data_IF_777313163361
#
_entry.id   IF_777313163361
#
_cell.length_a   1.000
_cell.length_b   1.000
_cell.length_c   1.000
_cell.angle_alpha   90.00
_cell.angle_beta   90.00
_cell.angle_gamma   90.00
#
_symmetry.space_group_name_H-M   'P 1'
#
loop_
_entity.id
_entity.type
_entity.pdbx_description
1 polymer ?
#
# COMPACT_ATOMS: atom_id res chain seq x y z
N UNK A 1 20.75 -3.56 25.77
CA UNK A 1 20.82 -3.21 24.83
C UNK A 1 19.11 -3.30 24.01
N UNK A 2 18.83 -2.50 23.22
CA UNK A 2 17.36 -2.09 22.75
C UNK A 2 17.80 -2.26 21.20
N UNK A 3 16.90 -2.92 20.63
CA UNK A 3 17.10 -2.61 19.09
C UNK A 3 15.51 -2.70 18.72
N UNK A 4 15.56 -1.50 18.00
CA UNK A 4 14.18 -1.65 17.02
C UNK A 4 14.62 -2.16 15.71
N UNK A 5 13.38 -3.06 15.02
CA UNK A 5 13.96 -3.30 13.45
C UNK A 5 12.46 -3.04 12.98
N UNK A 6 12.70 -2.28 11.95
CA UNK A 6 11.42 -1.69 10.89
C UNK A 6 11.87 -1.86 9.66
N UNK A 7 12.16 -2.88 8.67
CA UNK A 7 12.58 -3.07 7.44
C UNK A 7 11.52 -3.44 6.95
N UNK A 8 11.68 -2.97 5.36
CA UNK A 8 10.61 -3.45 4.45
C UNK A 8 10.65 -4.80 3.58
N UNK A 9 10.17 -5.26 3.29
CA UNK A 9 10.30 -6.56 2.28
C UNK A 9 11.46 -6.21 1.20
N UNK A 10 11.94 -7.72 1.09
CA UNK A 10 12.89 -7.56 -0.29
C UNK A 10 11.67 -8.43 -1.07
N UNK A 11 11.46 -7.49 -1.94
CA UNK A 11 9.94 -7.42 -3.02
C UNK A 11 10.63 -9.09 -3.93
N UNK A 12 10.04 -10.23 -3.96
CA UNK A 12 10.36 -11.34 -4.98
C UNK A 12 11.50 -12.07 -4.16
N UNK A 13 11.18 -12.17 -2.93
CA UNK A 13 12.51 -12.75 -1.95
C UNK A 13 11.88 -12.85 -0.51
N UNK A 14 11.75 -12.48 0.51
CA UNK A 14 11.07 -12.22 1.58
C UNK A 14 10.52 -11.31 1.95
N UNK A 15 9.07 -11.60 3.15
CA UNK A 15 8.50 -10.44 3.78
C UNK A 15 9.10 -9.80 4.74
N UNK A 16 8.71 -8.58 4.74
CA UNK A 16 8.90 -8.01 6.60
C UNK A 16 8.93 -8.60 7.35
N UNK A 17 8.26 -9.30 8.03
CA UNK A 17 8.39 -10.05 9.35
C UNK A 17 9.27 -11.34 9.05
N UNK A 18 9.51 -11.50 7.88
CA UNK A 18 10.84 -13.03 7.78
C UNK A 18 12.31 -12.31 7.81
N UNK A 19 12.10 -10.58 6.99
CA UNK A 19 13.50 -9.88 7.09
C UNK A 19 13.87 -9.46 9.00
N UNK A 20 12.97 -9.31 9.35
CA UNK A 20 13.12 -8.98 10.88
C UNK A 20 13.09 -9.77 11.52
N UNK A 21 12.96 -11.41 11.65
CA UNK A 21 13.12 -12.05 12.01
C UNK A 21 15.03 -12.62 11.90
N UNK A 22 15.24 -12.53 10.64
CA UNK A 22 16.64 -12.88 10.60
C UNK A 22 17.78 -11.90 10.67
N UNK A 23 17.72 -10.51 10.87
CA UNK A 23 17.98 -9.33 12.01
C UNK A 23 18.17 -10.10 12.79
N UNK A 24 16.41 -10.14 14.08
CA UNK A 24 16.82 -10.65 15.17
C UNK A 24 17.85 -11.74 15.73
N UNK A 25 17.96 -12.71 14.84
CA UNK A 25 18.85 -14.00 14.77
C UNK A 25 20.19 -13.57 14.75
N UNK A 26 20.54 -12.41 13.79
CA UNK A 26 22.02 -12.17 13.74
C UNK A 26 22.21 -11.57 14.73
N UNK A 27 21.14 -10.21 15.58
CA UNK A 27 21.74 -9.79 16.78
C UNK A 27 21.68 -10.90 17.97
N UNK A 28 20.69 -11.84 18.06
CA UNK A 28 21.26 -12.79 18.93
C UNK A 28 22.39 -13.52 18.92
N UNK A 29 22.88 -13.88 18.06
CA UNK A 29 24.14 -14.39 18.07
C UNK A 29 25.11 -14.10 18.93
N UNK A 30 25.44 -12.53 18.64
CA UNK A 30 26.51 -11.72 19.35
C UNK A 30 25.94 -11.24 20.68
N UNK A 31 24.37 -10.52 21.06
CA UNK A 31 24.06 -10.29 22.09
C UNK A 31 22.54 -11.26 22.16
N UNK A 32 23.00 -12.22 22.72
CA UNK A 32 21.80 -13.06 23.50
C UNK A 32 20.19 -12.30 24.22
N UNK A 33 21.25 -11.32 25.19
CA UNK A 33 20.49 -10.89 25.97
C UNK A 33 19.60 -9.31 25.29
N UNK A 34 20.18 -8.93 23.98
CA UNK A 34 18.98 -7.82 23.36
C UNK A 34 17.62 -7.85 23.71
N UNK A 35 17.46 -6.73 23.97
CA UNK A 35 16.16 -6.74 23.84
C UNK A 35 15.14 -5.76 22.29
N UNK A 36 14.81 -6.87 21.20
CA UNK A 36 14.66 -7.11 20.07
C UNK A 36 13.21 -6.81 19.59
N UNK A 37 13.11 -5.48 19.10
CA UNK A 37 11.36 -5.21 18.98
C UNK A 37 11.42 -5.40 17.18
N UNK A 38 10.77 -6.44 16.33
CA UNK A 38 10.55 -6.37 14.89
C UNK A 38 9.00 -5.29 15.06
N UNK A 39 9.38 -4.80 14.13
CA UNK A 39 7.70 -3.97 13.75
C UNK A 39 7.74 -3.99 12.22
N UNK A 40 6.65 -4.62 11.21
CA UNK A 40 6.23 -4.57 10.08
C UNK A 40 6.57 -3.15 9.17
N UNK A 41 7.03 -3.55 8.30
CA UNK A 41 6.60 -2.24 7.10
C UNK A 41 6.62 -2.83 5.69
N UNK A 42 5.83 -1.85 5.20
CA UNK A 42 5.08 -2.03 4.06
C UNK A 42 5.13 -0.92 3.53
N UNK A 43 4.91 -0.65 2.12
CA UNK A 43 4.91 0.64 1.45
C UNK A 43 3.57 1.39 0.89
N UNK A 44 2.57 0.60 1.78
CA UNK A 44 0.83 0.31 0.82
C UNK A 44 0.58 -0.70 0.16
N UNK A 45 1.34 -0.83 -0.91
CA UNK A 45 1.64 -1.58 -2.10
C UNK A 45 1.20 -3.23 -1.41
N UNK A 46 1.45 -4.18 -2.27
CA UNK A 46 1.29 -5.82 -2.30
C UNK A 46 2.37 -6.01 -1.47
N UNK A 47 1.18 -7.30 -0.36
CA UNK A 47 1.67 -7.53 0.69
C UNK A 47 2.03 -6.42 2.24
N UNK A 48 1.12 -5.42 1.73
CA UNK A 48 0.54 -4.74 2.97
C UNK A 48 -0.04 -5.15 4.11
N UNK A 49 -1.72 -5.87 3.89
CA UNK A 49 -1.98 -6.77 4.70
C UNK A 49 -1.78 -8.08 5.43
N UNK A 50 -0.61 -8.55 4.53
CA UNK A 50 -0.22 -9.66 5.68
C UNK A 50 0.97 -9.76 6.32
N UNK A 51 1.97 -8.11 6.39
CA UNK A 51 2.79 -7.45 7.06
C UNK A 51 2.08 -6.74 8.04
N UNK A 52 1.04 -5.97 7.85
CA UNK A 52 0.55 -5.06 9.00
C UNK A 52 -0.92 -6.17 10.21
N UNK A 53 -1.12 -7.44 8.87
CA UNK A 53 -2.00 -8.16 10.26
C UNK A 53 -1.50 -9.05 10.98
N UNK A 54 -0.41 -10.22 10.41
CA UNK A 54 0.43 -10.40 10.59
C UNK A 54 1.47 -10.43 12.34
N UNK A 55 1.81 -8.67 11.78
CA UNK A 55 3.52 -8.51 12.58
C UNK A 55 2.16 -7.90 13.94
N UNK A 56 1.53 -7.30 13.21
CA UNK A 56 0.63 -6.51 14.55
C UNK A 56 -0.90 -7.48 15.27
N UNK A 57 -0.37 -9.22 15.32
CA UNK A 57 -1.34 -9.90 15.96
C UNK A 57 -2.62 -10.10 15.30
N UNK A 58 -2.83 -9.88 14.33
CA UNK A 58 -4.36 -9.67 13.18
C UNK A 58 -4.60 -10.87 12.97
N UNK A 59 -5.65 -11.09 12.30
CA UNK A 59 -6.04 -11.71 11.33
C UNK A 59 -6.10 -11.72 10.18
N UNK A 60 -6.35 -12.82 9.50
CA UNK A 60 -6.77 -12.92 7.51
C UNK A 60 -7.82 -12.96 7.82
N UNK A 61 -8.82 -13.03 6.58
CA UNK A 61 -9.77 -12.77 6.23
C UNK A 61 -10.16 -13.58 4.54
N UNK A 62 -10.35 -14.51 4.40
CA UNK A 62 -11.19 -14.51 3.13
C UNK A 62 -12.67 -14.84 2.56
N UNK A 63 -12.64 -13.67 1.62
CA UNK A 63 -13.97 -13.88 0.73
C UNK A 63 -14.17 -13.76 -0.33
N UNK A 64 -15.07 -14.55 -1.00
CA UNK A 64 -15.25 -14.27 -2.52
C UNK A 64 -16.40 -13.37 -2.91
N UNK A 65 -15.53 -12.46 -3.79
CA UNK A 65 -15.77 -11.41 -3.66
C UNK A 65 -16.41 -11.46 -5.88
N UNK A 66 -16.35 -10.36 -6.45
CA UNK A 66 -16.66 -9.83 -7.63
C UNK A 66 -15.28 -9.71 -8.07
N UNK A 67 -14.32 -10.60 -8.63
CA UNK A 67 -13.05 -10.26 -9.57
C UNK A 67 -13.16 -8.86 -10.57
N UNK A 68 -11.76 -8.13 -11.14
CA UNK A 68 -12.03 -7.17 -12.01
C UNK A 68 -12.46 -7.76 -13.18
N UNK A 69 -12.96 -8.82 -13.90
CA UNK A 69 -13.64 -9.23 -15.29
C UNK A 69 -15.21 -9.11 -14.67
N UNK A 70 -15.48 -8.91 -13.61
CA UNK A 70 -17.03 -9.39 -13.13
C UNK A 70 -17.58 -10.87 -12.81
N UNK A 71 -16.87 -11.32 -12.86
CA UNK A 71 -16.41 -13.07 -12.22
C UNK A 71 -15.70 -13.22 -10.47
N UNK A 72 -16.86 -14.21 -10.27
CA UNK A 72 -16.04 -14.79 -8.80
C UNK A 72 -14.91 -14.95 -8.36
N UNK A 73 -14.05 -14.44 -7.13
CA UNK A 73 -13.00 -14.97 -7.02
C UNK A 73 -12.52 -14.65 -5.53
N UNK A 74 -11.27 -15.71 -5.02
CA UNK A 74 -11.06 -15.41 -3.49
C UNK A 74 -10.08 -14.09 -3.39
N UNK A 75 -10.55 -13.34 -2.59
CA UNK A 75 -9.90 -12.42 -1.64
C UNK A 75 -9.63 -12.14 -0.47
N UNK A 76 -8.48 -11.41 0.32
CA UNK A 76 -8.21 -11.43 1.09
C UNK A 76 -7.85 -10.05 1.93
N UNK A 77 -8.53 -9.76 3.13
CA UNK A 77 -8.31 -8.78 4.13
C UNK A 77 -7.63 -8.97 5.55
N UNK A 78 -6.91 -8.08 6.01
CA UNK A 78 -6.75 -8.59 7.30
C UNK A 78 -7.31 -7.55 8.09
N UNK A 79 -7.93 -8.30 9.89
CA UNK A 79 -8.27 -7.49 10.61
C UNK A 79 -7.78 -7.52 12.07
N UNK A 80 -7.51 -6.31 12.18
CA UNK A 80 -6.66 -5.88 13.50
C UNK A 80 -8.21 -5.81 14.80
N UNK A 81 -8.19 -6.95 15.46
CA UNK A 81 -9.36 -7.24 16.63
C UNK A 81 -9.45 -6.03 17.45
N UNK A 82 -8.50 -5.44 18.13
CA UNK A 82 -8.04 -4.59 18.95
C UNK A 82 -8.56 -2.99 18.71
N UNK A 83 -8.66 -2.70 17.36
CA UNK A 83 -9.26 -1.63 16.93
C UNK A 83 -9.72 -1.35 15.65
N UNK A 84 -10.65 -2.66 15.97
CA UNK A 84 -11.52 -2.95 14.98
C UNK A 84 -11.29 -2.33 13.75
N UNK A 85 -10.02 -1.92 12.94
CA UNK A 85 -9.44 -2.45 11.43
C UNK A 85 -8.90 -2.86 10.72
N UNK A 86 -9.91 -2.99 9.52
CA UNK A 86 -9.72 -3.50 8.62
C UNK A 86 -8.90 -2.78 7.28
N UNK A 87 -7.33 -3.73 7.25
CA UNK A 87 -6.34 -3.80 6.09
C UNK A 87 -6.68 -4.37 4.52
N UNK A 88 -6.91 -3.70 3.87
CA UNK A 88 -7.38 -4.37 2.24
C UNK A 88 -6.67 -3.39 1.34
N UNK A 89 -5.91 -4.19 0.84
CA UNK A 89 -5.43 -4.22 -0.81
C UNK A 89 -6.44 -4.38 -2.15
N UNK A 90 -6.80 -3.23 -2.96
CA UNK A 90 -7.78 -3.40 -3.52
C UNK A 90 -7.11 -4.18 -5.01
N UNK A 91 -5.88 -4.10 -4.67
CA UNK A 91 -5.42 -5.44 -5.96
C UNK A 91 -5.96 -7.08 -5.45
N UNK A 92 -6.21 -7.03 -4.21
CA UNK A 92 -7.01 -8.48 -3.89
C UNK A 92 -8.17 -8.64 -4.77
N UNK A 93 -8.92 -7.68 -4.84
CA UNK A 93 -10.03 -7.72 -5.57
C UNK A 93 -10.19 -6.88 -6.93
N UNK A 94 -9.32 -6.50 -7.26
CA UNK A 94 -9.30 -5.72 -8.80
C UNK A 94 -7.94 -5.25 -9.29
N UNK A 95 -6.96 -6.16 -9.12
CA UNK A 95 -5.66 -5.76 -9.07
C UNK A 95 -5.04 -6.46 -10.96
N UNK A 96 -4.53 -5.82 -11.32
CA UNK A 96 -4.09 -6.01 -12.06
C UNK A 96 -3.14 -7.23 -12.63
N UNK A 97 -2.73 -7.88 -11.97
CA UNK A 97 -2.12 -9.44 -11.68
C UNK A 97 -3.02 -10.23 -11.86
N UNK A 98 -4.81 -10.33 -11.99
CA UNK A 98 -5.52 -10.77 -11.73
C UNK A 98 -6.08 -11.15 -13.14
N UNK A 99 -6.02 -10.20 -14.01
CA UNK A 99 -6.13 -10.09 -15.52
C UNK A 99 -4.87 -10.04 -16.43
N UNK A 100 -5.14 -11.20 -16.62
CA UNK A 100 -4.02 -11.91 -18.14
C UNK A 100 -3.88 -10.41 -19.23
N UNK A 101 -2.45 -9.98 -19.61
CA UNK A 101 -2.52 -9.17 -20.41
C UNK A 101 -3.66 -8.91 -22.12
N UNK A 102 -3.29 -10.40 -22.26
CA UNK A 102 -4.40 -9.96 -23.40
C UNK A 102 -6.21 -9.76 -23.43
N UNK A 103 -6.38 -9.62 -22.11
CA UNK A 103 -7.29 -9.88 -21.14
C UNK A 103 -8.19 -8.62 -20.87
N UNK A 104 -7.11 -7.34 -20.56
CA UNK A 104 -6.76 -6.29 -20.13
C UNK A 104 -7.74 -4.90 -21.17
N UNK A 105 -8.61 -4.39 -20.19
CA UNK A 105 -9.52 -3.68 -20.71
C UNK A 105 -9.92 -2.67 -19.75
N UNK A 106 -9.71 -1.52 -19.45
CA UNK A 106 -10.66 -1.12 -18.78
C UNK A 106 -12.05 -0.81 -18.68
N UNK A 107 -12.48 -0.56 -19.75
CA UNK A 107 -13.70 -0.25 -20.21
C UNK A 107 -14.93 -1.13 -19.78
N UNK A 108 -14.40 -2.49 -18.98
CA UNK A 108 -15.45 -3.27 -18.66
C UNK A 108 -14.96 -3.83 -17.61
N UNK A 109 -13.07 -3.64 -17.27
CA UNK A 109 -12.63 -4.09 -15.47
C UNK A 109 -13.60 -3.05 -14.18
N UNK A 110 -14.03 -4.01 -13.37
CA UNK A 110 -14.76 -3.22 -12.15
C UNK A 110 -13.83 -3.46 -10.82
N UNK A 111 -14.35 -2.30 -9.96
CA UNK A 111 -13.89 -2.37 -8.87
C UNK A 111 -14.70 -2.41 -7.52
N UNK A 112 -16.29 -3.56 -8.21
CA UNK A 112 -17.14 -3.68 -7.56
C UNK A 112 -16.59 -4.90 -6.33
N UNK A 113 -15.64 -5.36 -6.41
CA UNK A 113 -15.26 -6.36 -5.59
C UNK A 113 -14.70 -5.91 -3.92
N UNK A 114 -14.12 -4.94 -4.71
CA UNK A 114 -13.10 -3.70 -3.68
C UNK A 114 -14.32 -3.46 -2.28
N UNK A 115 -15.98 -3.11 -2.75
CA UNK A 115 -16.66 -2.46 -2.49
C UNK A 115 -17.23 -3.72 -1.23
N UNK A 116 -17.32 -4.92 -1.82
CA UNK A 116 -18.09 -6.20 -1.47
C UNK A 116 -16.83 -6.61 0.22
N UNK A 117 -15.30 -6.51 0.27
CA UNK A 117 -14.68 -6.53 0.91
C UNK A 117 -14.48 -5.51 2.05
N UNK A 118 -14.97 -4.35 1.47
CA UNK A 118 -15.35 -3.46 2.76
C UNK A 118 -16.43 -3.52 3.20
N UNK A 119 -17.84 -4.18 2.57
CA UNK A 119 -19.09 -4.48 3.60
C UNK A 119 -18.84 -5.51 4.14
N UNK A 120 -17.96 -6.76 3.98
CA UNK A 120 -17.65 -7.86 4.38
C UNK A 120 -16.89 -7.59 6.19
N UNK A 121 -15.85 -6.72 6.08
CA UNK A 121 -15.59 -5.60 6.73
C UNK A 121 -16.62 -4.67 7.88
N UNK A 122 -17.17 -3.94 7.58
CA UNK A 122 -18.08 -3.15 8.07
C UNK A 122 -19.32 -4.38 9.06
N UNK A 123 -19.47 -5.49 8.25
CA UNK A 123 -20.59 -6.04 8.88
C UNK A 123 -19.68 -7.39 9.99
N UNK A 124 -18.46 -7.35 9.64
CA UNK A 124 -17.25 -8.19 10.73
C UNK A 124 -17.29 -7.05 11.86
N UNK A 125 -17.82 -5.82 11.90
CA UNK A 125 -17.34 -4.57 13.01
C UNK A 125 -16.02 -3.70 13.00
N UNK A 126 -15.91 -3.81 12.06
CA UNK A 126 -14.82 -2.84 11.40
C UNK A 126 -14.87 -1.44 11.31
N UNK A 127 -14.86 -0.29 11.50
CA UNK A 127 -15.32 0.93 11.40
C UNK A 127 -13.78 1.46 11.03
N UNK A 128 -12.41 1.07 11.59
CA UNK A 128 -11.28 1.67 10.92
C UNK A 128 -10.63 0.84 9.80
N UNK A 129 -10.60 1.70 8.64
CA UNK A 129 -9.70 1.27 7.46
C UNK A 129 -8.78 1.69 7.38
N UNK A 130 -7.73 0.63 6.71
CA UNK A 130 -6.45 1.18 5.65
C UNK A 130 -6.59 0.68 4.24
N UNK A 131 -6.51 1.18 3.49
CA UNK A 131 -6.84 0.78 1.77
C UNK A 131 -5.61 0.97 1.37
N UNK A 132 -4.85 0.32 0.56
CA UNK A 132 -3.92 0.20 -0.35
C UNK A 132 -4.59 0.16 -1.69
N UNK A 133 -4.53 1.41 -2.57
CA UNK A 133 -4.56 1.86 -3.62
C UNK A 133 -3.74 1.29 -4.98
N UNK A 134 -2.73 0.85 -4.71
CA UNK A 134 -1.46 0.28 -5.41
C UNK A 134 -2.11 -0.51 -6.53
N UNK A 135 -1.48 -0.94 -7.91
CA UNK A 135 -2.01 -2.10 -8.69
C UNK A 135 -2.84 -2.52 -9.07
N UNK A 136 -3.89 -1.46 -9.49
CA UNK A 136 -5.25 -1.82 -9.93
C UNK A 136 -5.18 -1.85 -11.51
N UNK A 137 -6.22 -2.80 -12.10
CA UNK A 137 -6.73 -3.19 -13.00
C UNK A 137 -7.55 -1.75 -14.18
N UNK A 138 -8.51 -1.59 -13.12
CA UNK A 138 -9.56 -0.84 -13.58
C UNK A 138 -9.48 0.94 -13.53
N UNK A 139 -10.68 1.66 -14.47
CA UNK A 139 -10.27 2.79 -14.62
C UNK A 139 -11.93 3.54 -14.44
N UNK A 140 -12.31 2.92 -13.87
CA UNK A 140 -14.23 3.15 -13.68
C UNK A 140 -14.49 4.12 -12.42
N UNK A 141 -13.60 5.37 -12.09
CA UNK A 141 -13.88 6.04 -10.95
C UNK A 141 -14.27 5.49 -9.71
N UNK A 142 -14.26 4.61 -10.11
CA UNK A 142 -14.52 3.38 -8.49
C UNK A 142 -16.25 3.14 -8.34
N UNK A 143 -17.03 3.47 -9.20
CA UNK A 143 -18.53 3.67 -9.55
C UNK A 143 -19.01 2.29 -9.21
N UNK A 144 -17.81 1.03 -9.31
CA UNK A 144 -18.31 -0.67 -8.63
C UNK A 144 -18.16 -0.70 -7.36
N UNK A 145 -17.61 -0.30 -6.81
CA UNK A 145 -17.05 0.18 -5.18
C UNK A 145 -18.12 0.34 -4.77
N UNK A 146 -18.48 1.63 -5.23
CA UNK A 146 -19.67 2.48 -4.57
C UNK A 146 -21.32 1.82 -4.80
N UNK A 147 -21.31 1.19 -5.72
CA UNK A 147 -22.51 0.43 -6.29
C UNK A 147 -22.48 -0.96 -5.06
N UNK A 148 -21.25 -1.40 -4.77
CA UNK A 148 -21.11 -2.71 -3.83
C UNK A 148 -22.07 -2.14 -2.73
N UNK A 149 -21.27 -0.60 -2.01
CA UNK A 149 -21.79 0.09 -0.61
C UNK A 149 -23.36 0.09 -1.14
N UNK A 150 -24.18 0.53 -2.16
CA UNK A 150 -25.34 0.31 -2.55
C UNK A 150 -26.05 2.49 -2.15
N UNK A 151 -24.88 2.83 -3.10
CA UNK A 151 -24.85 3.71 -3.73
C UNK A 151 -25.45 3.60 -5.32
N UNK A 152 -26.11 4.16 -6.03
CA UNK A 152 -26.91 3.69 -7.30
C UNK A 152 -26.67 4.84 -8.17
N UNK A 153 -26.34 4.11 -9.41
CA UNK A 153 -26.04 5.02 -10.75
C UNK A 153 -26.48 4.44 -11.54
N UNK A 154 -27.62 5.70 -12.37
CA UNK A 154 -28.66 5.52 -13.06
C UNK A 154 -28.18 6.36 -14.18
N UNK A 155 -28.77 5.33 -15.87
CA UNK A 155 -28.61 6.40 -16.79
C UNK A 155 -30.08 7.58 -17.27
N UNK A 156 -30.25 7.94 -18.15
CA UNK A 156 -31.41 8.91 -18.71
C UNK A 156 -32.70 7.99 -18.53
N UNK A 157 -32.94 6.39 -18.88
CA UNK A 157 -33.88 5.92 -18.30
C UNK A 157 -33.98 5.02 -17.11
N UNK A 158 -33.07 5.69 -15.92
CA UNK A 158 -33.59 5.79 -14.76
C UNK A 158 -32.94 3.77 -14.43
N UNK A 159 -32.15 3.36 -15.47
CA UNK A 159 -31.70 1.96 -15.42
C UNK A 159 -29.89 1.93 -14.64
N UNK A 160 -29.74 0.79 -13.76
CA UNK A 160 -28.80 0.79 -13.29
C UNK A 160 -27.73 0.80 -14.58
N UNK A 161 -26.43 1.56 -14.60
CA UNK A 161 -25.15 1.50 -14.86
C UNK A 161 -24.48 0.23 -15.23
N UNK A 162 -23.92 -0.19 -16.03
CA UNK A 162 -22.75 -1.29 -16.28
C UNK A 162 -21.46 -1.23 -15.37
N UNK A 163 -20.79 -2.20 -15.14
CA UNK A 163 -19.67 -2.14 -14.58
C UNK A 163 -18.77 -1.61 -15.41
N UNK A 164 -17.10 -1.14 -15.29
CA UNK A 164 -16.34 -0.64 -16.07
C UNK A 164 -16.27 0.85 -16.14
N UNK A 165 -15.40 1.56 -16.94
CA UNK A 165 -15.38 2.82 -17.43
C UNK A 165 -16.40 2.79 -18.41
N UNK A 166 -17.17 1.82 -18.79
CA UNK A 166 -18.39 1.78 -20.18
C UNK A 166 -19.55 2.72 -19.15
N UNK A 167 -19.40 1.99 -17.69
CA UNK A 167 -20.67 2.58 -16.93
C UNK A 167 -20.86 4.59 -17.02
N UNK A 168 -19.29 4.87 -16.29
CA UNK A 168 -19.64 6.40 -16.41
C UNK A 168 -19.94 7.17 -17.53
N UNK A 169 -20.11 6.44 -19.03
CA UNK A 169 -20.50 7.08 -19.84
C UNK A 169 -22.18 7.56 -20.22
N UNK A 170 -22.87 6.13 -19.01
CA UNK A 170 -24.07 6.58 -18.87
C UNK A 170 -24.92 7.37 -17.71
N UNK A 171 -23.70 7.37 -16.62
CA UNK A 171 -24.28 8.31 -15.85
C UNK A 171 -24.90 9.41 -15.77
N UNK A 172 -26.43 9.39 -15.73
CA UNK A 172 -27.44 10.56 -15.35
C UNK A 172 -27.63 10.69 -13.72
N UNK A 173 -27.71 10.45 -13.11
CA UNK A 173 -28.35 10.57 -12.06
C UNK A 173 -27.61 9.44 -10.66
N UNK A 174 -27.13 9.88 -9.40
CA UNK A 174 -26.85 9.46 -8.37
C UNK A 174 -27.64 9.62 -7.60
N UNK A 175 -27.99 8.40 -6.76
CA UNK A 175 -28.46 8.05 -5.31
C UNK A 175 -27.98 7.34 -4.63
N UNK A 176 -28.34 7.66 -3.26
CA UNK A 176 -27.55 6.85 -1.91
C UNK A 176 -28.46 6.36 -1.11
N UNK A 177 -29.62 6.27 -1.24
CA UNK A 177 -30.81 5.80 -0.34
C UNK A 177 -30.72 4.87 0.02
N UNK A 178 -29.77 3.83 -0.58
CA UNK A 178 -30.02 2.10 -0.62
C UNK A 178 -28.25 2.02 0.32
N UNK A 179 -27.47 3.19 0.49
CA UNK A 179 -26.21 3.35 1.02
C UNK A 179 -26.17 2.17 2.28
N UNK A 180 -25.24 1.48 3.13
CA UNK A 180 -24.94 1.29 3.76
C UNK A 180 -24.80 2.11 5.64
N UNK A 181 -25.87 1.83 6.36
CA UNK A 181 -26.30 3.01 6.69
C UNK A 181 -24.44 2.90 8.14
N UNK A 182 -23.95 1.86 8.29
CA UNK A 182 -22.72 2.28 9.14
C UNK A 182 -21.62 2.94 8.33
N UNK A 183 -21.75 3.13 6.87
CA UNK A 183 -20.59 3.88 6.08
C UNK A 183 -20.33 5.13 6.43
N UNK A 184 -21.17 5.68 7.00
CA UNK A 184 -21.21 6.87 7.44
C UNK A 184 -20.31 7.12 8.86
N UNK A 185 -20.34 5.79 9.74
CA UNK A 185 -19.32 5.35 10.87
C UNK A 185 -17.90 5.13 10.56
N UNK A 186 -17.66 5.22 9.30
CA UNK A 186 -16.21 4.51 8.94
C UNK A 186 -15.12 5.34 8.74
N UNK A 187 -13.85 5.33 9.36
CA UNK A 187 -12.93 6.22 8.86
C UNK A 187 -11.70 5.51 8.12
N UNK A 188 -11.29 6.13 6.79
CA UNK A 188 -10.62 5.45 5.85
C UNK A 188 -9.66 6.28 5.49
N UNK A 189 -8.03 5.97 6.07
CA UNK A 189 -6.70 6.36 5.61
C UNK A 189 -6.59 5.52 4.25
N UNK A 190 -6.34 5.95 3.13
CA UNK A 190 -6.25 5.85 1.68
C UNK A 190 -4.57 5.95 1.50
N UNK A 191 -3.95 4.96 1.64
CA UNK A 191 -2.44 4.33 1.28
C UNK A 191 -2.49 4.55 -0.43
N UNK A 192 -2.13 6.32 -0.77
CA UNK A 192 -1.66 6.50 -2.05
C UNK A 192 -0.09 7.87 -1.99
N UNK A 193 0.42 7.29 -2.86
CA UNK A 193 1.61 7.84 -3.04
C UNK A 193 1.46 8.64 -4.08
N UNK A 194 0.88 8.69 -5.08
CA UNK A 194 0.61 9.35 -6.38
C UNK A 194 0.03 10.66 -6.17
N UNK A 195 -0.16 11.59 -6.85
CA UNK A 195 -0.48 13.35 -6.88
C UNK A 195 -1.14 13.68 -8.03
N UNK A 196 -1.09 12.57 -9.25
CA UNK A 196 -2.12 12.68 -10.40
C UNK A 196 -3.94 12.80 -10.12
N UNK A 197 -3.89 14.07 -10.66
CA UNK A 197 -5.53 14.28 -10.50
C UNK A 197 -6.56 13.56 -11.42
N UNK A 198 -7.91 13.41 -11.10
CA UNK A 198 -8.30 12.63 -11.63
C UNK A 198 -8.75 12.60 -13.75
N UNK A 199 -8.57 13.76 -13.97
CA UNK A 199 -8.34 14.36 -15.36
C UNK A 199 -7.59 14.32 -16.29
N UNK A 200 -7.17 15.08 -17.31
CA UNK A 200 -6.54 15.72 -18.16
C UNK A 200 -5.05 15.07 -18.23
N UNK A 201 -4.31 16.20 -18.71
CA UNK A 201 -2.61 15.32 -18.97
C UNK A 201 -2.22 14.60 -18.20
N UNK A 202 -2.06 14.54 -16.99
CA UNK A 202 -1.39 14.03 -15.70
C UNK A 202 -2.75 13.25 -15.26
N UNK A 203 -3.89 13.49 -15.34
CA UNK A 203 -5.10 12.15 -14.89
C UNK A 203 -4.81 10.73 -15.46
N UNK A 204 -5.61 9.81 -14.43
CA UNK A 204 -5.59 8.91 -14.14
C UNK A 204 -5.61 7.75 -15.66
N UNK A 205 -6.66 8.39 -16.35
CA UNK A 205 -6.58 7.99 -17.82
C UNK A 205 -5.58 8.30 -18.80
N UNK A 206 -4.82 8.90 -18.52
CA UNK A 206 -3.51 9.48 -19.76
C UNK A 206 -2.57 8.46 -18.99
N UNK A 207 -2.19 8.62 -17.56
CA UNK A 207 -0.98 8.54 -17.33
C UNK A 207 -0.90 6.79 -16.86
N UNK A 208 -2.19 6.04 -16.38
CA UNK A 208 -1.93 5.08 -15.70
C UNK A 208 -2.85 3.68 -16.97
N UNK A 209 -3.82 4.61 -17.50
CA UNK A 209 -4.46 4.01 -18.74
C UNK A 209 -3.63 3.32 -19.71
N UNK A 210 -2.40 3.37 -20.40
CA UNK A 210 -1.89 2.03 -20.91
C UNK A 210 -1.58 1.29 -20.46
N UNK A 211 -1.06 1.14 -19.27
CA UNK A 211 -0.55 -0.42 -18.83
C UNK A 211 -2.00 -1.58 -18.44
N UNK A 212 -3.42 -0.63 -18.43
CA UNK A 212 -4.32 -1.67 -18.03
C UNK A 212 -5.04 -1.38 -19.49
N UNK A 213 -4.42 -1.59 -20.27
CA UNK A 213 -4.60 -1.92 -21.95
C UNK A 213 -5.31 -0.86 -22.49
N UNK A 214 -5.63 0.57 -22.26
CA UNK A 214 -6.25 1.51 -22.83
C UNK A 214 -5.61 1.97 -24.33
N UNK A 215 -6.34 2.01 -25.44
CA UNK A 215 -5.67 2.55 -26.16
C UNK A 215 -6.09 4.24 -26.42
N UNK A 216 -5.43 4.73 -27.27
CA UNK A 216 -5.49 6.59 -27.29
C UNK A 216 -6.36 6.70 -27.68
N UNK A 217 -7.79 6.28 -27.88
CA UNK A 217 -9.21 6.83 -28.19
C UNK A 217 -10.14 6.31 -26.89
N UNK A 218 -10.03 5.45 -26.02
CA UNK A 218 -10.22 4.88 -24.93
C UNK A 218 -9.83 5.68 -24.18
N UNK A 219 -8.65 6.22 -23.87
CA UNK A 219 -7.72 7.22 -22.77
C UNK A 219 -8.49 8.45 -23.10
N UNK A 220 -8.73 9.30 -24.35
CA UNK A 220 -9.85 10.51 -24.39
C UNK A 220 -11.24 10.30 -23.67
N UNK A 221 -11.63 9.18 -24.26
CA UNK A 221 -13.26 8.89 -24.25
C UNK A 221 -13.53 8.68 -22.55
N UNK A 222 -12.37 8.03 -21.76
CA UNK A 222 -12.82 7.95 -20.19
C UNK A 222 -12.40 8.95 -19.61
N UNK A 223 -11.24 9.82 -19.88
CA UNK A 223 -10.78 10.94 -19.38
C UNK A 223 -12.05 12.20 -19.33
N UNK A 224 -13.15 11.98 -20.16
CA UNK A 224 -14.29 12.86 -20.61
C UNK A 224 -15.10 12.20 -19.57
N UNK A 225 -15.81 10.85 -19.57
CA UNK A 225 -16.43 10.86 -18.78
C UNK A 225 -16.20 10.92 -17.30
N UNK A 226 -15.04 10.63 -16.97
CA UNK A 226 -14.64 11.03 -15.65
C UNK A 226 -14.73 12.48 -15.46
N UNK A 227 -14.25 13.20 -15.80
CA UNK A 227 -15.01 14.61 -16.12
C UNK A 227 -16.11 14.94 -15.55
N UNK A 228 -17.08 13.90 -16.35
CA UNK A 228 -18.62 14.44 -16.18
C UNK A 228 -19.17 14.01 -15.24
N UNK A 229 -18.91 12.51 -14.68
CA UNK A 229 -18.90 11.65 -13.75
C UNK A 229 -18.71 12.47 -12.37
N UNK A 230 -17.47 13.49 -12.49
CA UNK A 230 -17.14 14.36 -11.33
C UNK A 230 -17.90 15.31 -11.33
N UNK A 231 -18.19 15.72 -12.53
CA UNK A 231 -19.24 17.29 -12.73
C UNK A 231 -20.36 16.97 -11.58
N UNK A 232 -21.23 15.75 -12.00
CA UNK A 232 -22.33 15.45 -11.42
C UNK A 232 -22.44 15.10 -10.43
N UNK A 233 -21.10 14.75 -9.56
CA UNK A 233 -20.56 13.96 -8.26
C UNK A 233 -20.67 15.45 -7.40
N UNK A 234 -20.55 16.27 -7.81
CA UNK A 234 -19.86 17.64 -7.20
C UNK A 234 -21.55 18.48 -7.36
N UNK A 235 -22.37 18.01 -7.74
CA UNK A 235 -23.93 18.93 -7.66
C UNK A 235 -24.34 18.14 -6.33
N UNK A 236 -24.06 17.00 -6.10
CA UNK A 236 -24.56 15.93 -5.01
C UNK A 236 -23.81 16.23 -3.89
N UNK A 237 -22.73 16.28 -4.18
CA UNK A 237 -21.91 16.34 -2.98
C UNK A 237 -20.43 17.60 -3.56
N UNK A 238 -20.64 18.79 -2.81
CA UNK A 238 -20.08 19.50 -2.91
C UNK A 238 -18.32 20.19 -2.53
N UNK A 239 -18.03 18.83 -1.81
CA UNK A 239 -16.69 19.25 -1.65
C UNK A 239 -16.07 18.71 -2.79
N UNK A 240 -16.36 17.78 -3.59
CA UNK A 240 -15.75 16.59 -4.46
C UNK A 240 -14.55 17.79 -5.48
N UNK A 241 -13.70 17.25 -5.28
CA UNK A 241 -12.82 18.00 -5.57
C UNK A 241 -12.04 16.45 -6.74
N UNK A 242 -12.28 17.22 -8.52
CA UNK A 242 -11.11 15.74 -8.84
C UNK A 242 -9.78 16.24 -9.14
N UNK A 243 -9.03 17.93 -8.85
CA UNK A 243 -7.80 17.90 -8.81
C UNK A 243 -7.17 18.08 -7.91
N UNK A 244 -7.94 17.53 -6.75
CA UNK A 244 -7.45 17.21 -5.74
C UNK A 244 -5.94 16.16 -5.87
N UNK A 245 -4.59 16.44 -5.40
CA UNK A 245 -3.69 15.83 -5.47
C UNK A 245 -3.98 14.10 -5.36
N UNK A 246 -4.17 13.19 -5.78
CA UNK A 246 -4.06 11.40 -5.45
C UNK A 246 -5.76 11.00 -6.11
N UNK A 247 -6.52 12.31 -6.81
CA UNK A 247 -7.81 11.88 -6.90
C UNK A 247 -8.22 10.47 -8.29
N UNK A 248 -6.73 10.64 -8.82
CA UNK A 248 -6.52 10.08 -10.17
C UNK A 248 -6.20 8.52 -9.79
N UNK A 249 -5.51 8.55 -8.16
CA UNK A 249 -5.26 7.25 -8.31
C UNK A 249 -5.79 5.89 -8.51
N UNK A 250 -5.45 5.02 -8.79
CA UNK A 250 -6.24 4.09 -8.81
C UNK A 250 -7.76 3.73 -10.15
N UNK A 251 -6.96 4.74 -10.99
CA UNK A 251 -8.51 5.02 -11.64
C UNK A 251 -9.41 5.37 -11.70
N UNK A 252 -9.54 6.60 -10.11
CA UNK A 252 -10.10 7.41 -9.94
C UNK A 252 -10.61 7.19 -8.78
N UNK A 253 -9.89 5.83 -8.05
CA UNK A 253 -10.66 5.23 -6.58
C UNK A 253 -10.07 6.78 -5.45
N UNK A 254 -9.24 7.22 -6.02
CA UNK A 254 -8.64 8.16 -5.18
C UNK A 254 -10.03 9.36 -4.59
N UNK A 255 -10.65 9.80 -5.93
CA UNK A 255 -11.54 10.46 -6.15
C UNK A 255 -12.82 9.91 -5.29
N UNK A 256 -13.18 8.76 -5.59
CA UNK A 256 -14.37 8.34 -5.12
C UNK A 256 -14.25 8.13 -3.31
N UNK A 257 -13.36 7.81 -2.65
CA UNK A 257 -12.75 7.66 -1.17
C UNK A 257 -13.49 9.21 -1.11
N UNK A 258 -12.91 10.19 -1.08
CA UNK A 258 -12.69 11.64 -0.94
C UNK A 258 -14.05 12.04 -1.14
N UNK A 259 -15.14 11.70 -2.01
CA UNK A 259 -16.12 12.36 -2.19
C UNK A 259 -17.41 11.73 -1.87
N UNK A 260 -17.17 10.36 -1.29
CA UNK A 260 -18.47 9.78 -0.61
C UNK A 260 -18.06 9.50 0.70
N UNK A 261 -16.81 9.25 1.07
CA UNK A 261 -16.57 8.83 2.56
C UNK A 261 -15.81 9.79 3.22
N UNK A 262 -15.43 9.68 4.52
CA UNK A 262 -14.60 10.11 5.59
C UNK A 262 -13.64 9.71 5.25
N UNK A 263 -12.65 9.63 4.43
CA UNK A 263 -11.19 9.54 3.96
C UNK A 263 -10.48 10.51 3.60
N UNK A 264 -9.35 9.94 4.09
CA UNK A 264 -7.92 11.09 3.65
C UNK A 264 -6.75 10.13 3.41
N UNK A 265 -6.25 10.82 2.05
CA UNK A 265 -5.12 10.25 1.31
C UNK A 265 -4.06 10.72 2.14
N UNK A 266 -3.09 9.55 2.29
CA UNK A 266 -1.83 9.73 3.21
C UNK A 266 -1.19 8.84 2.68
N UNK A 267 0.44 9.13 2.39
CA UNK A 267 1.54 8.05 1.75
C UNK A 267 1.06 7.02 3.00
N UNK A 268 1.40 5.31 2.08
CA UNK A 268 1.28 4.40 2.57
C UNK A 268 2.54 4.11 3.52
N UNK A 269 3.37 4.69 3.78
CA UNK A 269 4.75 4.73 4.74
C UNK A 269 4.22 5.36 6.15
N UNK A 270 3.63 6.50 5.71
CA UNK A 270 3.25 7.05 6.92
C UNK A 270 1.76 6.47 7.80
N UNK A 271 0.98 5.99 7.34
CA UNK A 271 -0.33 5.21 7.64
C UNK A 271 0.19 3.89 8.71
N UNK A 272 1.75 3.28 8.09
CA UNK A 272 2.22 2.37 8.57
C UNK A 272 2.93 2.67 9.66
N UNK A 273 3.75 3.72 9.65
CA UNK A 273 4.15 4.36 10.91
C UNK A 273 3.60 4.36 12.07
N UNK A 274 2.49 5.14 11.99
CA UNK A 274 1.32 5.49 12.97
C UNK A 274 0.94 4.51 13.48
N UNK A 275 0.18 3.42 12.71
CA UNK A 275 -0.45 2.08 13.06
C UNK A 275 0.62 1.51 13.74
N UNK A 276 1.28 1.43 13.39
CA UNK A 276 2.78 0.58 14.28
C UNK A 276 3.09 1.01 15.48
N UNK A 277 2.83 2.40 15.66
CA UNK A 277 3.00 2.65 16.76
C UNK A 277 4.60 2.85 16.63
N UNK A 278 5.41 3.01 16.19
CA UNK A 278 6.57 2.95 15.35
C UNK A 278 7.61 3.98 16.46
N UNK A 279 7.06 5.29 16.22
CA UNK A 279 7.67 6.34 17.37
C UNK A 279 7.62 5.77 18.92
N UNK A 280 6.84 5.17 19.38
CA UNK A 280 7.56 5.23 20.53
C UNK A 280 7.68 3.98 20.94
N UNK A 281 8.39 3.17 19.82
CA UNK A 281 9.19 2.26 20.11
C UNK A 281 10.83 2.37 19.98
N UNK A 282 10.55 3.67 19.04
CA UNK A 282 11.73 4.24 18.61
C UNK A 282 12.50 5.06 19.98
N UNK A 283 11.48 5.51 20.28
CA UNK A 283 11.90 6.88 21.53
C UNK A 283 13.15 5.91 22.51
N UNK A 284 13.07 4.87 23.04
CA UNK A 284 13.69 4.07 23.76
C UNK A 284 14.89 3.04 23.62
N UNK A 285 15.20 3.38 22.04
CA UNK A 285 15.67 2.48 21.26
C UNK A 285 17.43 2.68 21.40
N UNK A 286 18.09 1.67 21.54
CA UNK A 286 19.80 2.51 21.12
C UNK A 286 19.95 2.27 19.74
N UNK A 287 19.57 1.58 18.95
CA UNK A 287 19.78 1.32 17.60
C UNK A 287 18.04 0.81 16.92
N UNK A 288 18.04 1.78 15.98
CA UNK A 288 17.18 1.68 14.75
C UNK A 288 17.36 0.51 13.56
N UNK A 289 16.84 -0.67 13.14
CA UNK A 289 17.44 -1.01 11.84
C UNK A 289 16.58 -0.85 10.83
N UNK A 290 16.93 -0.34 9.42
CA UNK A 290 15.52 -0.44 8.71
C UNK A 290 16.19 -0.77 7.17
N UNK A 291 15.35 -0.69 5.87
CA UNK A 291 15.98 -1.41 5.07
C UNK A 291 15.11 -2.13 3.98
N UNK A 292 15.57 -2.28 2.82
CA UNK A 292 14.59 -2.71 2.22
C UNK A 292 15.33 -3.65 0.45
N UNK A 293 14.78 -4.09 -0.25
CA UNK A 293 15.75 -5.11 -1.29
C UNK A 293 16.81 -4.06 -1.93
N UNK A 294 16.81 -2.77 -2.06
CA UNK A 294 17.48 -1.99 -2.74
C UNK A 294 17.29 -0.81 -2.44
N UNK A 295 18.39 -0.05 -2.09
CA UNK A 295 18.60 1.11 -1.47
C UNK A 295 19.26 1.77 -3.17
N UNK A 296 18.59 2.97 -3.68
CA UNK A 296 18.28 3.63 -4.68
C UNK A 296 18.28 5.01 -4.80
N UNK A 297 18.19 5.79 -5.58
CA UNK A 297 18.51 7.79 -5.95
C UNK A 297 16.99 7.21 -5.40
N UNK A 298 16.01 6.64 -5.18
CA UNK A 298 14.23 6.67 -5.38
C UNK A 298 14.07 6.58 -3.51
N UNK A 299 15.28 5.83 -3.15
CA UNK A 299 14.62 5.60 -1.51
C UNK A 299 14.83 6.89 -0.89
N UNK A 300 15.34 8.06 -1.15
CA UNK A 300 15.30 9.53 -0.37
C UNK A 300 14.23 10.06 -1.14
N UNK A 301 13.22 9.61 -2.21
CA UNK A 301 11.94 10.33 -2.27
C UNK A 301 10.83 10.02 -1.20
N UNK A 302 11.16 9.75 0.12
CA UNK A 302 10.06 9.48 0.99
C UNK A 302 9.78 7.56 0.92
N UNK A 303 10.61 6.82 0.68
CA UNK A 303 10.35 5.43 0.92
C UNK A 303 10.41 5.33 2.55
N UNK A 304 10.29 4.23 2.46
CA UNK A 304 10.24 3.39 4.24
C UNK A 304 11.36 3.44 4.71
N UNK A 305 12.48 3.20 4.18
CA UNK A 305 14.03 3.32 5.16
C UNK A 305 14.11 4.88 5.42
N UNK A 306 13.48 5.86 4.87
CA UNK A 306 13.93 7.34 5.13
C UNK A 306 12.92 7.87 5.98
N UNK A 307 11.64 7.06 6.10
CA UNK A 307 10.76 7.16 6.87
C UNK A 307 10.92 7.18 8.10
N UNK A 308 11.40 5.66 8.53
CA UNK A 308 12.23 4.94 9.69
C UNK A 308 12.80 6.51 10.37
N UNK A 309 13.70 6.43 9.50
CA UNK A 309 15.32 7.80 10.01
C UNK A 309 14.96 8.50 10.02
N UNK A 310 13.53 9.16 9.45
CA UNK A 310 13.51 10.96 9.77
C UNK A 310 12.57 10.47 11.41
N UNK A 311 12.18 9.67 11.38
CA UNK A 311 11.55 9.65 13.20
C UNK A 311 13.16 9.15 14.01
N UNK A 312 13.70 8.22 13.69
CA UNK A 312 14.87 7.90 15.04
C UNK A 312 15.84 9.33 14.66
N UNK A 313 15.48 10.17 14.10
CA UNK A 313 16.80 11.09 14.03
C UNK A 313 15.80 12.53 15.29
N UNK A 314 14.46 12.15 15.21
CA UNK A 314 14.22 13.11 16.08
C UNK A 314 14.15 12.91 17.37
N UNK A 315 15.10 11.28 17.89
CA UNK A 315 15.44 10.97 18.97
C UNK A 315 16.83 11.07 19.18
N UNK A 316 17.48 11.43 18.19
CA UNK A 316 18.99 11.14 18.07
C UNK A 316 19.45 10.00 17.74
N UNK A 317 19.09 8.97 17.37
CA UNK A 317 19.22 7.47 17.32
C UNK A 317 19.88 7.13 16.57
N UNK A 318 20.70 6.06 16.66
CA UNK A 318 21.47 5.27 15.45
C UNK A 318 20.96 4.86 14.52
N UNK A 319 21.05 4.70 13.58
CA UNK A 319 20.34 4.01 12.03
C UNK A 319 21.00 3.46 11.75
N UNK A 320 21.09 2.27 11.08
CA UNK A 320 21.35 1.54 10.55
C UNK A 320 20.59 0.54 9.33
N UNK A 321 21.02 0.30 8.06
CA UNK A 321 20.03 -0.14 6.99
C UNK A 321 20.72 -1.58 6.26
N UNK A 322 19.62 -2.22 6.00
CA UNK A 322 20.06 -3.49 5.32
C UNK A 322 19.99 -3.56 4.24
N UNK A 323 20.37 -3.97 2.68
CA UNK A 323 19.85 -4.27 1.79
C UNK A 323 20.19 -5.12 0.66
N UNK A 324 19.35 -5.74 -0.22
CA UNK A 324 19.61 -6.69 -1.34
C UNK A 324 20.61 -6.43 -1.99
N UNK A 325 20.82 -5.04 -2.69
CA UNK A 325 21.56 -4.32 -3.44
C UNK A 325 21.31 -2.96 -2.90
N UNK A 326 22.79 -2.51 -3.34
CA UNK A 326 22.80 -0.90 -3.64
C UNK A 326 23.02 -0.55 -4.55
N UNK A 327 22.19 1.18 -5.19
CA UNK A 327 23.65 1.69 -6.54
C UNK A 327 24.42 3.03 -5.66
N UNK A 328 25.13 3.45 -6.83
CA UNK A 328 26.01 4.25 -6.58
C UNK A 328 24.99 5.72 -5.44
N UNK A 329 24.08 6.06 -5.74
CA UNK A 329 23.28 6.92 -5.26
C UNK A 329 22.71 6.63 -4.20
N UNK A 330 22.82 5.30 -3.52
CA UNK A 330 22.74 5.08 -1.74
C UNK A 330 23.27 5.39 -1.06
N UNK A 331 24.44 6.16 -1.27
CA UNK A 331 24.95 6.96 -0.40
C UNK A 331 24.10 8.24 0.06
N UNK A 332 23.45 8.98 -0.76
CA UNK A 332 22.53 9.82 -0.35
C UNK A 332 21.63 9.64 0.58
N UNK A 333 21.13 8.36 1.16
CA UNK A 333 20.67 7.89 2.75
C UNK A 333 21.14 8.45 4.05
N UNK A 334 22.52 8.39 3.19
CA UNK A 334 23.29 8.77 5.11
C UNK A 334 23.45 10.67 4.95
N UNK A 335 22.78 11.01 3.67
CA UNK A 335 22.55 12.96 4.17
C UNK A 335 20.58 12.98 4.35
N UNK A 336 20.14 11.81 4.80
CA UNK A 336 18.69 11.75 5.40
C UNK A 336 18.58 10.63 6.32
N UNK A 337 19.49 10.43 7.23
CA UNK A 337 19.18 9.79 8.63
C UNK A 337 19.48 8.64 8.51
N UNK A 338 20.03 8.08 7.74
CA UNK A 338 20.93 6.62 7.78
C UNK A 338 22.49 6.45 7.78
N UNK A 339 23.06 6.14 9.17
CA UNK A 339 24.16 6.40 9.46
C UNK A 339 24.81 5.25 8.98
N UNK A 340 24.82 4.05 8.59
CA UNK A 340 25.26 3.34 7.66
C UNK A 340 24.43 2.28 7.12
N UNK A 341 24.45 1.53 5.81
CA UNK A 341 23.87 0.98 5.18
C UNK A 341 25.17 -0.42 4.73
N UNK A 342 24.31 -1.26 4.44
CA UNK A 342 25.15 -3.19 4.26
C UNK A 342 24.19 -3.49 3.23
N UNK A 343 25.02 -4.02 2.36
CA UNK A 343 24.19 -4.74 0.93
C UNK A 343 24.55 -6.28 1.54
N UNK A 344 23.80 -7.17 1.28
CA UNK A 344 23.77 -8.23 1.95
C UNK A 344 24.26 -9.65 1.38
N UNK A 345 24.42 -8.86 -0.37
CA UNK A 345 25.42 -9.70 -0.90
C UNK A 345 27.31 -10.27 -0.43
N UNK A 346 26.95 -11.53 -0.56
CA UNK A 346 28.73 -11.61 0.19
C UNK A 346 29.28 -12.28 -1.10
N UNK A 347 28.54 -12.92 -2.09
CA UNK A 347 29.77 -13.24 -3.10
C UNK A 347 28.98 -13.21 -4.45
N UNK A 348 29.41 -13.27 -5.59
CA UNK A 348 29.37 -13.01 -6.69
C UNK A 348 28.26 -14.07 -7.15
N UNK A 349 26.62 -14.06 -7.23
CA UNK A 349 25.94 -15.07 -7.85
C UNK A 349 24.86 -14.03 -8.54
N UNK A 350 23.88 -15.03 -9.37
CA UNK A 350 22.95 -15.09 -10.38
C UNK A 350 21.67 -14.17 -9.66
N UNK A 351 20.99 -13.23 -10.11
CA UNK A 351 19.55 -12.57 -9.45
C UNK A 351 18.27 -13.83 -8.88
N UNK A 352 18.71 -14.93 -9.57
CA UNK A 352 17.96 -15.49 -9.16
C UNK A 352 18.45 -16.39 -7.91
N UNK A 353 19.19 -16.49 -7.61
CA UNK A 353 19.91 -17.54 -6.45
C UNK A 353 19.87 -16.58 -5.22
N UNK A 354 20.23 -15.08 -5.60
CA UNK A 354 20.27 -13.74 -4.72
C UNK A 354 18.78 -13.83 -4.42
N UNK A 355 18.03 -14.05 -4.89
CA UNK A 355 16.19 -13.75 -4.54
C UNK A 355 15.84 -15.02 -3.94
N UNK A 356 16.64 -15.93 -3.75
CA UNK A 356 15.78 -17.00 -2.88
C UNK A 356 15.70 -16.64 -1.78
N UNK A 357 14.77 -17.43 -1.21
CA UNK A 357 14.51 -17.17 0.67
C UNK A 357 15.37 -17.51 2.02
N UNK A 358 16.13 -18.46 1.07
CA UNK A 358 16.99 -19.06 2.18
C UNK A 358 18.32 -18.37 2.43
N UNK A 359 18.95 -17.82 0.97
CA UNK A 359 19.73 -17.48 0.74
C UNK A 359 19.76 -15.73 0.87
N UNK A 360 18.44 -15.18 1.27
CA UNK A 360 18.32 -13.72 1.32
C UNK A 360 18.36 -13.70 2.93
N UNK A 361 17.36 -14.37 3.65
CA UNK A 361 17.65 -14.85 5.15
C UNK A 361 18.86 -14.78 5.66
N UNK A 362 19.89 -16.18 5.16
CA UNK A 362 20.83 -16.48 5.60
C UNK A 362 21.86 -15.35 5.51
N UNK A 363 21.98 -14.55 4.29
CA UNK A 363 22.57 -13.55 4.25
C UNK A 363 22.33 -12.00 5.30
N UNK A 364 21.23 -11.94 5.62
CA UNK A 364 20.68 -10.91 6.63
C UNK A 364 21.20 -11.11 7.85
N UNK A 365 21.17 -12.65 8.01
CA UNK A 365 21.60 -13.33 9.73
C UNK A 365 22.95 -13.00 9.58
N UNK A 366 23.78 -13.53 8.70
CA UNK A 366 25.25 -13.21 8.83
C UNK A 366 25.91 -11.77 8.65
N UNK A 367 25.06 -10.90 7.92
CA UNK A 367 25.74 -9.59 7.63
C UNK A 367 25.56 -8.82 8.70
N UNK A 368 23.90 -8.86 9.80
CA UNK A 368 23.77 -8.48 10.56
C UNK A 368 24.85 -8.87 11.95
N UNK A 369 25.02 -9.99 11.77
CA UNK A 369 25.59 -10.81 13.12
C UNK A 369 27.05 -10.00 12.79
N UNK A 370 27.66 -9.65 12.10
CA UNK A 370 29.18 -9.10 11.62
C UNK A 370 29.00 -7.98 12.00
N UNK A 371 27.99 -7.01 11.45
CA UNK A 371 27.78 -5.73 12.09
C UNK A 371 27.85 -5.72 13.55
N UNK A 372 27.19 -6.10 14.34
CA UNK A 372 26.93 -6.33 15.98
C UNK A 372 28.22 -7.07 16.14
N UNK A 373 29.10 -7.71 15.97
CA UNK A 373 30.77 -8.05 16.27
C UNK A 373 31.26 -6.60 16.60
N UNK A 374 31.13 -5.97 15.06
CA UNK A 374 32.02 -4.73 15.33
C UNK A 374 31.13 -3.47 16.24
N UNK A 375 30.02 -3.24 16.29
CA UNK A 375 29.47 -2.49 17.73
C UNK A 375 30.14 -3.10 18.77
N UNK A 376 30.23 -4.33 19.00
CA UNK A 376 30.62 -5.23 20.15
C UNK A 376 32.04 -4.83 20.74
N UNK A 377 33.12 -5.03 19.71
CA UNK A 377 34.47 -4.17 19.52
C UNK A 377 34.80 -3.28 19.96
N UNK A 378 33.77 -2.33 19.70
CA UNK A 378 34.12 -1.06 19.57
C UNK A 378 33.43 -0.18 20.97
N UNK A 379 32.42 -1.15 21.94
CA UNK A 379 31.79 -0.75 22.39
C UNK A 379 32.66 -1.07 24.15
N UNK A 380 34.04 -2.08 23.97
CA UNK A 380 34.67 -2.69 24.83
C UNK A 380 35.77 -1.70 25.27
N UNK A 381 36.53 -0.78 24.57
CA UNK A 381 36.67 0.45 24.75
C UNK A 381 36.37 1.94 24.68
#
# INVERSE_FOLDING_TARGET
MKVVIAIDSFKGSISSPDAGAAIREGIHRVFPDAEVFVRPLADGGEGTVKALALGMHGRIRTVTVTGPLGTPIEAVYGILDDSKTAIIEMSAAAGITLVDEPNRNPLYTTTYGVGELIRDAIINGCRNFIVGIGGSATNDGCIGMLQALGYEFQDNNEQPVPFGANGLSKIATIHDTHVLPDLKDCHFKIACDVTNPLCGPQGCSAIFGPQKGATPDMIRQMDQWLATYANITREKYPNADPDHPGTGAAGGLGFAFLSYTNAILQSGIQIILEETRLESCIKDADIVITGEGRLDGQTIMGKAPIGVAAIAKKYNKTVLAFSGCTTPEASLCNQHGIDAFFPILHTITTLEEAMTPETTRQNLTDTTEQVFRLIQAVQIH
#
